data_IF_741040033933
#
_entry.id   IF_741040033933
#
_cell.length_a   1.000
_cell.length_b   1.000
_cell.length_c   1.000
_cell.angle_alpha   90.00
_cell.angle_beta   90.00
_cell.angle_gamma   90.00
#
_symmetry.space_group_name_H-M   'P 1'
#
loop_
_entity.id
_entity.type
_entity.pdbx_description
1 polymer ?
#
# COMPACT_ATOMS: atom_id res chain seq x y z
N UNK A 1 -0.35 -13.53 -25.08
CA UNK A 1 0.82 -13.98 -24.61
C UNK A 1 1.48 -13.12 -23.75
N UNK A 2 2.12 -13.19 -23.15
CA UNK A 2 3.42 -12.35 -22.51
C UNK A 2 4.30 -13.20 -22.70
N UNK A 3 5.62 -12.82 -23.40
CA UNK A 3 6.84 -13.00 -23.63
C UNK A 3 7.59 -13.77 -22.73
N UNK A 4 7.67 -14.72 -22.33
CA UNK A 4 8.71 -15.27 -21.10
C UNK A 4 10.25 -14.88 -21.22
N UNK A 5 10.09 -13.52 -19.77
CA UNK A 5 10.85 -12.85 -20.04
C UNK A 5 10.68 -11.24 -19.25
N UNK A 6 9.54 -10.99 -20.07
CA UNK A 6 8.62 -10.24 -19.28
C UNK A 6 8.01 -9.55 -18.00
N UNK A 7 8.86 -9.01 -17.38
CA UNK A 7 7.99 -8.84 -15.85
C UNK A 7 7.24 -7.67 -16.28
N UNK A 8 6.33 -7.70 -15.13
CA UNK A 8 4.91 -6.35 -14.86
C UNK A 8 5.39 -5.54 -13.99
N UNK A 9 4.95 -4.46 -14.56
CA UNK A 9 5.37 -3.24 -13.13
C UNK A 9 3.85 -2.39 -13.14
N UNK A 10 3.45 -2.24 -11.90
CA UNK A 10 2.55 -1.67 -11.71
C UNK A 10 2.68 -0.57 -10.93
N UNK A 11 2.21 0.92 -12.16
CA UNK A 11 2.04 2.43 -11.54
C UNK A 11 0.44 2.15 -10.66
N UNK A 12 0.23 2.49 -9.39
CA UNK A 12 -0.88 2.85 -8.31
C UNK A 12 -0.85 3.87 -7.69
N UNK A 13 -2.17 4.47 -8.33
CA UNK A 13 -2.53 5.78 -7.47
C UNK A 13 -3.15 5.50 -6.12
N UNK A 14 -3.10 5.64 -5.22
CA UNK A 14 -3.81 5.19 -3.98
C UNK A 14 -4.13 6.23 -3.27
N UNK A 15 -4.87 6.70 -3.01
CA UNK A 15 -6.04 7.65 -2.10
C UNK A 15 -6.96 7.43 -0.85
N UNK A 16 -6.90 8.30 0.14
CA UNK A 16 -7.69 8.13 0.74
C UNK A 16 -9.05 8.68 1.13
N UNK A 17 -10.00 7.59 0.97
CA UNK A 17 -11.44 8.03 0.91
C UNK A 17 -12.10 8.98 1.77
N UNK A 18 -12.74 9.69 1.47
CA UNK A 18 -13.47 10.96 2.60
C UNK A 18 -12.82 11.70 2.99
N UNK A 19 -11.73 12.21 2.85
CA UNK A 19 -10.95 13.56 2.94
C UNK A 19 -10.65 13.87 2.12
N UNK A 20 -11.08 15.84 2.61
CA UNK A 20 -10.45 16.78 1.52
C UNK A 20 -9.47 17.45 2.83
N UNK A 21 -8.63 18.30 1.81
CA UNK A 21 -8.20 17.89 0.43
C UNK A 21 -7.47 16.59 0.57
N UNK A 22 -7.62 15.77 -0.82
CA UNK A 22 -7.43 14.86 -0.65
C UNK A 22 -5.64 14.36 -0.34
N UNK A 23 -5.46 12.99 0.09
CA UNK A 23 -4.25 12.29 0.94
C UNK A 23 -4.11 11.81 -0.40
N UNK A 24 -2.84 11.14 -0.80
CA UNK A 24 -2.56 10.21 -1.80
C UNK A 24 -1.12 10.23 -2.22
N UNK A 25 -0.87 8.67 -2.67
CA UNK A 25 0.60 7.94 -2.87
C UNK A 25 0.45 7.76 -4.60
N UNK A 26 1.72 7.80 -5.04
CA UNK A 26 2.02 7.44 -6.77
C UNK A 26 3.21 6.19 -6.55
N UNK A 27 3.10 5.01 -6.29
CA UNK A 27 3.72 3.76 -5.69
C UNK A 27 3.84 2.87 -7.62
N UNK A 28 4.83 2.83 -7.57
CA UNK A 28 5.38 1.66 -8.86
C UNK A 28 5.77 0.66 -8.15
N UNK A 29 4.71 -0.65 -8.13
CA UNK A 29 5.11 -1.97 -7.75
C UNK A 29 5.51 -3.13 -8.64
N UNK A 30 5.88 -4.11 -8.41
CA UNK A 30 6.25 -5.50 -9.27
C UNK A 30 5.29 -5.99 -9.16
N UNK A 31 4.97 -6.60 -10.41
CA UNK A 31 3.50 -7.79 -10.72
C UNK A 31 3.79 -9.06 -9.64
N UNK A 32 5.29 -8.93 -9.94
CA UNK A 32 5.50 -10.13 -8.61
C UNK A 32 5.35 -10.04 -7.25
N UNK A 33 4.45 -8.53 -6.46
CA UNK A 33 4.69 -8.67 -4.96
C UNK A 33 3.28 -9.32 -4.91
N UNK A 34 2.79 -9.48 -3.69
CA UNK A 34 2.11 -10.41 -3.46
C UNK A 34 0.18 -9.16 -2.75
N UNK A 35 -0.59 -9.75 -2.50
CA UNK A 35 -1.59 -9.28 -1.79
C UNK A 35 -1.10 -8.20 -0.14
N UNK A 36 0.35 -9.93 0.15
CA UNK A 36 0.81 -9.32 1.58
C UNK A 36 1.86 -8.20 1.68
N UNK A 37 2.23 -8.32 0.21
CA UNK A 37 3.66 -7.45 -0.43
C UNK A 37 3.05 -5.68 -0.32
N UNK A 38 1.71 -6.05 -1.10
CA UNK A 38 0.84 -4.67 -1.52
C UNK A 38 0.68 -3.89 -0.08
N UNK A 39 0.22 -4.87 0.87
CA UNK A 39 -0.18 -4.32 2.64
C UNK A 39 0.90 -3.40 3.19
N UNK A 40 1.95 -4.46 2.87
CA UNK A 40 3.39 -3.73 3.60
C UNK A 40 3.62 -2.48 2.98
N UNK A 41 4.02 -2.37 1.77
CA UNK A 41 4.04 -1.07 0.57
C UNK A 41 3.46 0.01 1.16
N UNK A 42 1.97 -0.31 1.27
CA UNK A 42 0.84 0.94 1.71
C UNK A 42 1.50 1.20 2.84
N UNK A 43 1.12 0.47 4.02
CA UNK A 43 1.79 1.18 5.78
C UNK A 43 2.82 1.57 5.55
N UNK A 44 4.13 1.39 4.38
CA UNK A 44 5.60 2.15 4.79
C UNK A 44 5.22 3.24 4.24
N UNK A 45 4.04 3.54 2.69
CA UNK A 45 4.12 4.53 2.40
C UNK A 45 3.39 5.82 3.07
N UNK A 46 2.30 5.06 3.84
CA UNK A 46 1.17 6.28 4.51
C UNK A 46 2.47 6.27 5.98
N UNK A 47 2.49 5.57 6.50
CA UNK A 47 3.75 5.64 7.97
C UNK A 47 3.10 5.23 8.68
N UNK A 48 2.00 4.06 8.29
CA UNK A 48 1.79 2.82 9.50
C UNK A 48 2.35 1.94 9.75
N UNK A 49 1.82 1.25 10.81
CA UNK A 49 2.33 0.69 11.98
C UNK A 49 2.13 -0.96 11.71
N UNK A 50 0.96 -1.27 10.66
CA UNK A 50 0.23 -2.30 10.70
C UNK A 50 -0.09 -3.11 12.30
N UNK A 51 -0.87 -2.66 13.28
CA UNK A 51 -1.58 -2.95 13.96
C UNK A 51 -2.65 -3.15 14.13
N UNK A 52 -3.18 -3.00 12.99
CA UNK A 52 -4.93 -3.58 12.39
C UNK A 52 -5.09 -4.28 11.45
N UNK A 53 -6.68 -4.80 11.62
CA UNK A 53 -6.77 -6.09 10.53
C UNK A 53 -6.79 -4.90 9.36
N UNK A 54 -6.76 -5.95 7.96
CA UNK A 54 -6.37 -5.08 6.88
C UNK A 54 -7.84 -5.75 5.75
N UNK A 55 -8.03 -5.43 4.47
CA UNK A 55 -8.65 -6.00 3.76
C UNK A 55 -8.67 -5.69 2.28
N UNK A 56 -8.59 -6.30 1.52
CA UNK A 56 -8.66 -5.75 0.04
C UNK A 56 -9.64 -6.29 -1.02
N UNK A 57 -10.78 -5.68 -1.41
CA UNK A 57 -11.39 -5.90 -2.48
C UNK A 57 -10.97 -5.59 -3.76
N UNK A 58 -10.97 -6.74 -4.39
CA UNK A 58 -11.12 -6.58 -6.02
C UNK A 58 -11.36 -7.85 -6.66
N UNK A 59 -12.39 -7.38 -7.87
CA UNK A 59 -12.85 -7.68 -8.35
C UNK A 59 -14.42 -8.34 -7.69
N UNK A 60 -14.75 -7.48 -6.73
CA UNK A 60 -15.91 -8.42 -5.76
C UNK A 60 -15.43 -9.50 -4.84
N UNK A 61 -14.17 -10.06 -5.01
CA UNK A 61 -13.47 -11.09 -4.03
C UNK A 61 -12.51 -10.11 -2.84
N UNK A 62 -13.05 -10.75 -1.51
CA UNK A 62 -12.02 -9.95 -0.47
C UNK A 62 -10.67 -10.97 -0.11
N UNK A 63 -9.65 -10.23 0.04
CA UNK A 63 -8.09 -10.36 0.30
C UNK A 63 -8.06 -10.04 1.45
N UNK A 64 -7.65 -10.74 2.66
CA UNK A 64 -6.46 -10.18 3.98
C UNK A 64 -6.05 -11.52 4.52
N UNK A 65 -5.48 -11.13 5.84
CA UNK A 65 -5.24 -11.65 6.92
C UNK A 65 -6.14 -12.74 7.76
N UNK A 66 -6.13 -14.18 7.77
CA UNK A 66 -6.93 -14.60 8.40
C UNK A 66 -6.77 -15.11 10.09
N UNK A 67 -7.44 -14.36 11.08
CA UNK A 67 -7.23 -14.69 12.35
C UNK A 67 -8.21 -15.72 12.76
N UNK A 68 -7.80 -16.23 13.92
CA UNK A 68 -8.57 -17.47 14.96
C UNK A 68 -9.80 -16.84 15.35
N UNK A 69 -10.55 -16.88 14.75
CA UNK A 69 -12.04 -16.14 15.33
C UNK A 69 -12.63 -14.79 14.82
N UNK A 70 -11.93 -14.67 13.83
CA UNK A 70 -12.05 -13.05 13.28
C UNK A 70 -12.61 -13.53 11.75
N UNK A 71 -12.67 -13.05 10.12
CA UNK A 71 -12.19 -13.20 9.04
C UNK A 71 -11.92 -13.67 8.83
N UNK A 72 -12.26 -14.75 8.03
CA UNK A 72 -11.77 -15.73 7.11
C UNK A 72 -11.80 -15.05 5.50
N UNK A 73 -10.57 -15.77 5.08
CA UNK A 73 -10.01 -15.24 3.68
C UNK A 73 -9.88 -16.50 2.63
N UNK A 74 -10.47 -16.78 1.59
CA UNK A 74 -10.31 -17.99 1.20
C UNK A 74 -9.25 -18.23 0.23
N UNK A 75 -8.06 -16.90 0.11
CA UNK A 75 -6.84 -17.24 -0.34
C UNK A 75 -6.37 -16.90 0.89
N UNK A 76 -4.62 -17.62 0.48
CA UNK A 76 -3.31 -16.70 1.11
C UNK A 76 -2.83 -15.53 0.65
N UNK A 77 -3.04 -14.48 1.26
CA UNK A 77 -2.54 -13.21 0.61
C UNK A 77 -1.21 -12.95 0.44
N UNK A 78 -0.21 -14.18 0.77
CA UNK A 78 1.43 -14.31 0.49
C UNK A 78 1.71 -15.08 -0.68
N UNK A 79 0.66 -15.98 -1.28
CA UNK A 79 0.60 -16.56 -2.49
C UNK A 79 -0.17 -15.78 -3.76
N UNK A 80 -1.23 -14.47 -3.64
CA UNK A 80 -1.29 -13.98 -4.65
C UNK A 80 -0.82 -12.77 -5.03
N UNK A 81 -0.17 -12.89 -6.35
CA UNK A 81 0.44 -12.43 -6.96
C UNK A 81 -0.26 -11.17 -7.73
N UNK A 82 0.19 -9.68 -7.68
CA UNK A 82 -0.50 -9.14 -8.49
C UNK A 82 -0.60 -8.95 -9.68
N UNK A 83 0.56 -9.43 -10.37
CA UNK A 83 0.24 -10.28 -12.00
C UNK A 83 -1.04 -11.56 -12.12
N UNK A 84 -1.41 -12.19 -11.47
CA UNK A 84 -2.10 -12.79 -11.38
C UNK A 84 -3.55 -12.72 -11.25
N UNK A 85 -3.84 -11.68 -10.71
CA UNK A 85 -5.26 -11.04 -10.63
C UNK A 85 -5.30 -9.97 -11.82
N UNK A 86 -4.72 -10.01 -13.02
CA UNK A 86 -4.74 -9.60 -14.51
C UNK A 86 -5.62 -8.23 -14.03
N UNK A 87 -5.15 -7.07 -13.63
CA UNK A 87 -5.43 -5.96 -13.55
C UNK A 87 -5.80 -5.02 -15.00
N UNK A 88 -6.31 -4.09 -15.24
CA UNK A 88 -6.16 -3.33 -16.41
C UNK A 88 -5.98 -2.10 -15.95
N UNK A 89 -5.19 -1.32 -16.88
CA UNK A 89 -5.24 0.33 -17.18
C UNK A 89 -6.33 0.87 -16.68
N UNK A 90 -6.51 2.13 -15.36
CA UNK A 90 -7.85 2.73 -15.35
C UNK A 90 -8.28 1.80 -13.86
N UNK A 91 -8.34 0.79 -14.21
CA UNK A 91 -8.94 0.07 -12.91
C UNK A 91 -8.82 0.36 -11.78
N UNK A 92 -10.06 0.12 -10.99
CA UNK A 92 -9.63 0.47 -9.47
C UNK A 92 -10.38 -0.51 -8.42
N UNK A 93 -9.72 -0.89 -6.94
CA UNK A 93 -10.16 -1.87 -6.24
C UNK A 93 -10.05 -0.61 -4.87
N UNK A 94 -10.54 -1.63 -3.98
CA UNK A 94 -10.44 -0.86 -2.52
C UNK A 94 -9.23 -1.45 -1.50
N UNK A 95 -8.67 -0.88 -0.50
CA UNK A 95 -8.23 -1.56 0.54
C UNK A 95 -8.49 -0.57 1.92
N UNK A 96 -8.88 -1.22 2.57
CA UNK A 96 -9.38 -1.33 3.88
C UNK A 96 -8.03 -1.08 4.89
N UNK A 97 -8.63 -0.19 5.93
CA UNK A 97 -7.19 -0.59 7.30
C UNK A 97 -7.97 0.04 8.16
N UNK A 98 -7.89 -0.82 9.35
CA UNK A 98 -8.74 -0.69 10.75
C UNK A 98 -10.29 -0.60 10.94
N UNK A 99 -10.79 -2.16 10.67
CA UNK A 99 -12.16 -2.23 10.57
C UNK A 99 -13.05 -1.60 12.04
N UNK A 100 -12.16 -0.67 12.70
CA UNK A 100 -12.73 0.26 13.63
C UNK A 100 -13.00 1.87 13.14
N UNK A 101 -11.70 2.05 12.66
CA UNK A 101 -11.57 3.49 12.42
C UNK A 101 -11.89 3.41 10.80
N UNK A 102 -11.80 2.54 9.49
CA UNK A 102 -12.15 2.53 8.64
C UNK A 102 -11.54 3.26 7.48
N UNK A 103 -10.41 3.19 7.76
CA UNK A 103 -9.67 3.72 6.51
C UNK A 103 -9.46 3.15 5.38
N UNK A 104 -10.49 3.77 4.62
CA UNK A 104 -10.44 3.34 3.00
C UNK A 104 -9.70 3.99 2.37
N UNK A 105 -9.01 3.37 1.57
CA UNK A 105 -8.57 3.67 0.40
C UNK A 105 -9.05 3.73 -0.78
N UNK A 106 -9.14 4.12 -2.01
CA UNK A 106 -8.84 4.20 -3.72
C UNK A 106 -7.92 3.86 -3.92
N UNK A 107 -7.59 2.80 -4.66
CA UNK A 107 -6.13 2.06 -5.51
C UNK A 107 -6.38 2.12 -6.86
N UNK A 108 -6.02 3.13 -7.49
CA UNK A 108 -6.25 3.15 -9.13
C UNK A 108 -5.49 2.39 -9.43
N UNK A 109 -5.15 1.95 -10.64
CA UNK A 109 -3.64 1.06 -11.95
C UNK A 109 -3.86 2.35 -12.91
N UNK A 110 -2.87 3.53 -12.85
CA UNK A 110 -2.44 4.00 -14.13
C UNK A 110 -2.18 3.34 -14.65
N UNK A 111 -1.11 2.77 -15.07
CA UNK A 111 -0.34 2.30 -16.23
C UNK A 111 0.28 1.10 -15.73
N UNK A 112 0.37 -0.01 -16.71
CA UNK A 112 0.95 -1.28 -16.78
C UNK A 112 2.23 -1.10 -17.78
N UNK A 113 3.24 -1.30 -16.83
CA UNK A 113 4.52 -1.04 -17.72
C UNK A 113 5.08 -2.40 -17.74
N UNK A 114 5.50 -3.16 -19.17
CA UNK A 114 6.45 -4.00 -19.28
C UNK A 114 7.59 -4.07 -19.05
N UNK A 115 8.77 -4.67 -18.58
CA UNK A 115 10.21 -4.82 -18.76
C UNK A 115 10.76 -6.26 -18.87
N UNK A 116 12.05 -6.25 -19.54
CA UNK A 116 12.78 -7.49 -19.46
C UNK A 116 13.69 -7.89 -18.15
N UNK A 117 13.33 -6.83 -16.90
CA UNK A 117 13.95 -7.23 -15.66
C UNK A 117 12.23 -6.62 -14.40
N UNK A 118 12.61 -7.89 -13.41
CA UNK A 118 11.47 -7.16 -12.73
C UNK A 118 11.70 -5.68 -11.69
N UNK A 119 10.98 -4.86 -11.42
CA UNK A 119 11.03 -3.94 -10.31
C UNK A 119 12.02 -3.97 -9.14
N UNK A 120 13.33 -3.47 -8.83
CA UNK A 120 13.84 -4.30 -7.67
C UNK A 120 13.40 -4.50 -6.45
N UNK A 121 12.61 -3.18 -6.42
CA UNK A 121 12.23 -2.48 -5.20
C UNK A 121 11.39 -1.91 -5.33
N UNK A 122 9.88 -1.52 -4.66
CA UNK A 122 8.93 -0.93 -4.89
C UNK A 122 9.15 0.83 -4.41
N UNK A 123 8.45 1.59 -5.70
CA UNK A 123 9.24 3.54 -5.19
C UNK A 123 7.93 3.99 -4.99
N UNK A 124 7.81 5.08 -3.88
CA UNK A 124 6.87 6.14 -4.13
C UNK A 124 7.43 6.96 -5.20
N UNK A 125 6.64 7.33 -6.04
CA UNK A 125 7.16 8.38 -7.26
C UNK A 125 6.90 9.77 -6.52
N UNK A 126 5.54 9.76 -6.14
CA UNK A 126 5.16 11.27 -5.70
C UNK A 126 3.72 10.85 -4.42
N UNK A 127 3.51 11.63 -4.22
CA UNK A 127 2.43 11.97 -2.83
C UNK A 127 1.92 13.16 -2.56
N UNK A 128 1.15 13.34 -1.59
CA UNK A 128 0.60 14.73 -1.24
C UNK A 128 -0.07 14.52 0.06
N UNK A 129 0.06 15.04 0.88
CA UNK A 129 -0.02 15.60 2.61
C UNK A 129 0.64 14.30 3.10
N UNK A 130 0.56 14.68 4.42
CA UNK A 130 0.95 13.32 5.20
C UNK A 130 -0.52 12.45 5.40
N UNK A 131 -0.44 11.18 5.93
CA UNK A 131 -1.39 10.48 5.89
C UNK A 131 -1.90 11.20 7.47
N UNK A 132 -3.24 10.34 7.89
CA UNK A 132 -3.39 10.73 9.76
C UNK A 132 -2.76 9.67 10.05
N UNK A 133 -2.27 9.88 11.64
CA UNK A 133 -1.64 9.04 12.27
C UNK A 133 -2.55 7.63 12.94
N UNK A 134 -2.43 6.85 12.84
CA UNK A 134 -3.27 5.77 13.05
C UNK A 134 -4.19 6.22 14.85
N UNK A 135 -5.01 5.29 15.05
CA UNK A 135 -5.59 5.41 16.11
C UNK A 135 -6.11 7.41 15.98
N UNK A 136 -6.12 7.80 15.36
CA UNK A 136 -6.89 9.43 15.53
C UNK A 136 -8.25 9.67 15.28
N UNK A 137 -9.31 8.02 15.12
CA UNK A 137 -10.96 7.89 14.88
C UNK A 137 -10.67 8.37 13.69
N UNK A 138 -12.12 7.92 13.34
CA UNK A 138 -12.62 8.20 11.96
C UNK A 138 -12.41 9.39 11.11
N UNK A 139 -12.29 8.48 9.92
CA UNK A 139 -11.92 9.98 8.43
C UNK A 139 -12.64 11.53 8.60
N UNK A 140 -13.63 11.09 9.20
CA UNK A 140 -14.74 12.17 8.99
C UNK A 140 -14.11 13.52 10.33
N UNK A 141 -13.37 12.77 11.56
CA UNK A 141 -12.71 13.51 12.70
C UNK A 141 -11.40 14.18 12.49
N UNK A 142 -10.97 13.23 11.62
CA UNK A 142 -9.35 13.94 10.65
C UNK A 142 -9.12 14.86 9.89
N UNK A 143 -10.45 14.90 9.32
CA UNK A 143 -10.41 15.84 8.36
C UNK A 143 -9.88 17.78 9.00
N UNK A 144 -10.27 17.82 10.45
CA UNK A 144 -9.76 19.00 10.61
C UNK A 144 -8.62 18.73 10.96
N UNK A 145 -7.75 18.04 11.36
CA UNK A 145 -6.33 17.69 11.56
C UNK A 145 -5.26 17.76 10.45
N UNK A 146 -5.60 17.72 9.01
CA UNK A 146 -4.42 17.32 8.33
C UNK A 146 -4.13 19.07 7.42
N UNK A 147 -3.17 19.98 8.18
CA UNK A 147 -2.09 20.90 7.49
C UNK A 147 -0.94 19.98 6.26
N UNK A 148 -0.72 20.23 5.60
CA UNK A 148 0.18 20.27 4.96
C UNK A 148 1.36 19.04 4.29
N UNK A 149 1.40 18.96 3.15
CA UNK A 149 2.84 17.96 2.38
C UNK A 149 3.41 18.99 2.66
N UNK A 150 4.89 18.07 3.39
CA UNK A 150 6.08 18.35 3.32
C UNK A 150 6.78 17.19 2.01
N UNK A 151 7.79 17.90 0.75
CA UNK A 151 8.09 17.43 0.11
C UNK A 151 9.06 16.66 0.62
N UNK A 152 9.61 16.95 2.43
CA UNK A 152 10.77 15.75 2.77
C UNK A 152 9.94 14.59 3.13
N UNK A 153 8.57 14.72 3.48
CA UNK A 153 7.66 13.31 3.33
C UNK A 153 8.09 12.03 2.52
N UNK A 154 7.90 12.36 0.81
CA UNK A 154 7.64 12.08 -0.12
C UNK A 154 9.56 10.93 0.11
N UNK A 155 10.63 12.57 0.32
CA UNK A 155 11.85 11.38 0.17
C UNK A 155 12.44 10.83 1.38
N UNK A 156 11.95 10.95 2.75
CA UNK A 156 12.05 10.16 3.77
C UNK A 156 10.83 8.77 3.36
N UNK A 157 9.73 8.56 3.00
CA UNK A 157 9.11 7.61 2.23
C UNK A 157 9.82 6.91 1.09
N UNK A 158 10.39 7.31 0.03
CA UNK A 158 11.39 6.70 -0.73
C UNK A 158 12.83 6.70 -0.08
N UNK A 159 13.12 6.90 0.73
CA UNK A 159 14.19 6.44 1.62
C UNK A 159 14.11 4.91 2.14
N UNK A 160 12.73 5.25 3.07
CA UNK A 160 12.16 4.08 3.68
C UNK A 160 11.82 2.99 2.90
N UNK A 161 10.82 3.28 2.12
CA UNK A 161 11.05 1.94 1.22
C UNK A 161 12.54 1.35 0.82
N UNK A 162 13.28 2.17 -0.05
CA UNK A 162 14.66 1.49 -0.29
C UNK A 162 15.22 0.68 0.78
N UNK A 163 15.12 1.38 2.05
CA UNK A 163 15.82 0.58 3.08
C UNK A 163 15.37 -0.63 3.98
N UNK A 164 13.96 -0.75 3.71
CA UNK A 164 13.16 -1.84 4.11
C UNK A 164 13.29 -2.87 3.34
N UNK A 165 13.71 -3.12 2.16
CA UNK A 165 13.72 -3.65 0.92
C UNK A 165 14.42 -3.99 0.02
N UNK A 166 15.68 -3.45 0.57
CA UNK A 166 17.18 -3.67 0.33
C UNK A 166 17.56 -4.91 1.73
N UNK A 167 16.90 -5.26 2.36
CA UNK A 167 17.15 -6.17 3.09
C UNK A 167 16.10 -7.07 2.72
N UNK A 168 16.73 -8.37 2.83
CA UNK A 168 15.54 -9.73 2.43
C UNK A 168 14.25 -9.20 2.74
N UNK A 169 12.85 -9.73 2.34
CA UNK A 169 11.52 -9.05 3.01
C UNK A 169 11.15 -10.00 4.07
N UNK A 170 11.96 -10.93 4.99
CA UNK A 170 12.06 -11.72 5.97
C UNK A 170 12.59 -10.50 6.84
N UNK A 171 11.65 -10.28 8.05
CA UNK A 171 12.39 -9.39 8.82
C UNK A 171 12.40 -7.78 8.54
N UNK A 172 11.44 -7.31 8.30
CA UNK A 172 10.79 -5.99 9.33
C UNK A 172 9.90 -5.48 10.14
N UNK A 173 9.35 -6.20 10.69
CA UNK A 173 8.61 -6.31 12.19
C UNK A 173 10.02 -5.96 13.16
N UNK A 174 10.09 -5.06 13.79
CA UNK A 174 11.28 -5.04 14.50
C UNK A 174 11.74 -3.39 15.05
N UNK A 175 11.12 -2.71 15.68
CA UNK A 175 12.16 -1.31 16.65
C UNK A 175 12.42 -0.34 15.20
N UNK A 176 12.11 1.08 14.96
CA UNK A 176 12.12 2.39 14.74
C UNK A 176 11.94 2.88 16.31
N UNK A 177 12.51 2.70 17.62
CA UNK A 177 12.25 4.00 18.44
C UNK A 177 12.86 5.29 17.96
N UNK A 178 11.84 6.51 17.81
CA UNK A 178 12.44 7.84 17.80
C UNK A 178 13.21 8.26 18.79
N UNK A 179 14.67 8.42 18.83
CA UNK A 179 15.46 9.47 20.40
C UNK A 179 15.37 10.87 19.15
N UNK A 180 14.52 11.26 19.98
CA UNK A 180 14.80 12.90 20.04
C UNK A 180 16.24 13.46 20.50
N UNK A 181 17.12 14.16 19.59
CA UNK A 181 17.99 14.94 19.87
C UNK A 181 17.91 15.56 20.97
#
# INVERSE_FOLDING_TARGET
>A
MLEPGTSVTYQLHVSLIGISPMIWRRLMVSGNSTIEDLHYILQIALGWSDDHLNRFTIHGKDYGVSHPGGIWFSDDPAQVHLAGLQLREREKFLYEYDFSDRWCHQIRVEAIVHSDRPLPAPVCLAGKRAAPPEDCGEPEVSRTAINDCDPALAERDRSRMKCLLGGSLRYVTRYFRVVPR
#
